data_IF_221506908887
#
_entry.id   IF_221506908887
#
_cell.length_a   1.000
_cell.length_b   1.000
_cell.length_c   1.000
_cell.angle_alpha   90.00
_cell.angle_beta   90.00
_cell.angle_gamma   90.00
#
_symmetry.space_group_name_H-M   'P 1'
#
loop_
_entity.id
_entity.type
_entity.pdbx_description
1 polymer ?
#
# COMPACT_ATOMS: atom_id res chain seq x y z
N UNK A 1 1.96 0.17 -20.57
CA UNK A 1 2.46 -0.87 -19.54
C UNK A 1 0.53 -0.82 -18.89
N UNK A 2 -0.02 -1.97 -18.63
CA UNK A 2 -1.47 -1.42 -18.57
C UNK A 2 -2.50 -1.06 -17.43
N UNK A 3 -2.85 -0.39 -18.22
CA UNK A 3 -4.38 0.16 -17.04
C UNK A 3 -5.03 -0.74 -15.90
N UNK A 4 -4.90 -2.30 -16.82
CA UNK A 4 -5.82 -3.33 -15.66
C UNK A 4 -4.69 -3.69 -14.41
N UNK A 5 -3.84 -3.30 -14.52
CA UNK A 5 -2.76 -3.77 -12.94
C UNK A 5 -3.48 -2.91 -11.99
N UNK A 6 -3.72 -1.24 -12.30
CA UNK A 6 -4.23 -0.61 -11.14
C UNK A 6 -5.46 -0.80 -10.44
N UNK A 7 -6.30 -1.13 -11.64
CA UNK A 7 -7.59 -1.55 -11.41
C UNK A 7 -7.19 -3.04 -10.39
N UNK A 8 -7.03 -4.10 -10.46
CA UNK A 8 -6.86 -5.09 -9.78
C UNK A 8 -6.29 -4.46 -8.35
N UNK A 9 -5.12 -3.66 -8.66
CA UNK A 9 -4.61 -3.53 -7.13
C UNK A 9 -5.51 -2.37 -6.40
N UNK A 10 -6.23 -2.08 -7.16
CA UNK A 10 -7.14 -1.00 -6.29
C UNK A 10 -8.01 -2.08 -5.93
N UNK A 11 -8.56 -3.09 -6.10
CA UNK A 11 -10.14 -3.74 -5.91
C UNK A 11 -8.81 -4.87 -4.77
N UNK A 12 -7.88 -5.12 -5.12
CA UNK A 12 -6.84 -5.51 -3.92
C UNK A 12 -6.90 -5.18 -2.61
N UNK A 13 -6.64 -3.55 -2.62
CA UNK A 13 -6.99 -2.89 -1.40
C UNK A 13 -8.12 -2.72 -0.67
N UNK A 14 -9.12 -3.00 -1.47
CA UNK A 14 -10.65 -3.20 -0.63
C UNK A 14 -10.46 -4.46 0.33
N UNK A 15 -10.30 -3.33 1.91
CA UNK A 15 -10.21 -4.76 2.84
C UNK A 15 -11.75 -4.22 3.72
N UNK A 16 -11.47 -5.05 5.00
CA UNK A 16 -12.53 -4.96 6.08
C UNK A 16 -12.51 -3.70 7.01
N UNK A 17 -11.55 -2.87 6.76
CA UNK A 17 -11.06 -2.09 7.72
C UNK A 17 -11.12 -0.79 6.83
N UNK A 18 -11.86 -0.01 7.52
CA UNK A 18 -11.78 1.41 6.65
C UNK A 18 -11.03 2.14 6.77
N UNK A 19 -10.56 2.30 7.71
CA UNK A 19 -9.23 3.57 7.68
C UNK A 19 -7.52 2.86 6.63
N UNK A 20 -7.85 1.35 6.31
CA UNK A 20 -6.57 0.69 5.58
C UNK A 20 -7.59 0.88 4.48
N UNK A 21 -8.46 0.49 4.36
CA UNK A 21 -9.27 0.58 2.52
C UNK A 21 -8.86 1.90 2.10
N UNK A 22 -9.12 3.03 3.08
CA UNK A 22 -9.19 4.03 2.49
C UNK A 22 -7.94 4.95 2.48
N UNK A 23 -7.04 4.30 2.70
CA UNK A 23 -6.01 4.90 2.60
C UNK A 23 -5.22 3.96 1.77
N UNK A 24 -4.98 2.98 1.11
CA UNK A 24 -4.83 2.44 0.45
C UNK A 24 -5.22 2.75 -0.63
N UNK A 25 -6.64 2.83 -1.07
CA UNK A 25 -6.99 3.23 -1.89
C UNK A 25 -6.76 4.69 -2.52
N UNK A 26 -6.24 5.31 -2.01
CA UNK A 26 -5.98 6.56 -1.86
C UNK A 26 -4.38 6.78 -2.41
N UNK A 27 -3.85 5.99 -1.35
CA UNK A 27 -2.07 5.43 -2.30
C UNK A 27 -2.11 5.13 -3.45
N UNK A 28 -3.23 4.18 -3.84
CA UNK A 28 -3.02 3.54 -5.04
C UNK A 28 -3.84 4.37 -6.09
N UNK A 29 -4.46 4.83 -6.06
CA UNK A 29 -5.50 6.62 -7.07
C UNK A 29 -3.83 7.58 -7.30
N UNK A 30 -3.53 7.83 -6.25
CA UNK A 30 -1.94 8.78 -6.32
C UNK A 30 -0.68 8.38 -6.37
N UNK A 31 -0.30 7.78 -5.78
CA UNK A 31 1.26 7.00 -5.39
C UNK A 31 1.55 6.26 -6.49
N UNK A 32 0.60 4.86 -6.48
CA UNK A 32 1.08 3.59 -7.20
C UNK A 32 1.16 3.75 -8.61
N UNK A 33 0.81 4.50 -9.56
CA UNK A 33 0.90 4.93 -10.85
C UNK A 33 2.45 5.67 -10.99
N UNK A 34 2.94 6.29 -10.06
CA UNK A 34 4.31 7.31 -9.64
C UNK A 34 5.36 6.21 -9.25
N UNK A 35 4.92 4.95 -8.58
CA UNK A 35 5.81 4.12 -8.33
C UNK A 35 6.75 3.60 -9.61
N UNK A 36 8.22 3.23 -8.88
CA UNK A 36 9.14 2.10 -9.56
C UNK A 36 8.18 0.51 -9.43
N UNK A 37 8.35 -0.18 -11.18
CA UNK A 37 8.24 -1.34 -11.13
C UNK A 37 8.65 -2.21 -10.18
N UNK A 38 9.53 -1.61 -9.67
CA UNK A 38 10.07 -2.64 -8.64
C UNK A 38 9.02 -2.54 -6.88
N UNK A 39 8.66 -1.34 -6.99
CA UNK A 39 8.11 -1.09 -5.92
C UNK A 39 6.67 -1.65 -6.29
N UNK A 40 6.15 -1.41 -7.46
CA UNK A 40 4.59 -2.08 -7.93
C UNK A 40 4.67 -3.70 -7.63
N UNK A 41 5.63 -4.44 -8.19
CA UNK A 41 5.59 -5.66 -7.33
C UNK A 41 6.01 -6.31 -6.18
N UNK A 42 6.56 -5.08 -5.49
CA UNK A 42 6.21 -5.38 -3.95
C UNK A 42 5.21 -4.99 -3.19
N UNK A 43 4.46 -4.08 -3.98
CA UNK A 43 2.78 -4.02 -3.23
C UNK A 43 2.17 -5.11 -3.08
N UNK A 44 2.33 -5.90 -4.66
CA UNK A 44 1.50 -7.09 -5.18
C UNK A 44 1.83 -7.91 -3.55
N UNK A 45 3.52 -8.59 -3.63
CA UNK A 45 3.73 -9.46 -2.80
C UNK A 45 2.80 -8.60 -1.19
N UNK A 46 2.80 -7.07 -1.17
CA UNK A 46 2.51 -6.63 0.31
C UNK A 46 0.96 -7.49 0.63
N UNK A 47 0.07 -6.82 -0.79
CA UNK A 47 -1.49 -7.25 -0.81
C UNK A 47 -1.64 -8.87 -0.72
N UNK A 48 -0.79 -9.68 -0.47
CA UNK A 48 -0.69 -10.76 -0.23
C UNK A 48 -0.54 -11.24 1.04
N UNK A 49 -0.40 -10.51 1.87
CA UNK A 49 -0.34 -10.37 3.43
C UNK A 49 -2.11 -9.92 4.11
N UNK A 50 -1.87 -10.36 5.21
CA UNK A 50 -2.86 -10.17 6.12
C UNK A 50 -3.15 -8.71 6.63
N UNK A 51 -4.63 -8.70 6.75
CA UNK A 51 -4.74 -7.50 6.92
C UNK A 51 -4.28 -6.59 8.04
N UNK A 52 -4.13 -7.40 9.29
CA UNK A 52 -3.50 -6.99 10.64
C UNK A 52 -1.89 -7.13 10.47
N UNK A 53 -1.11 -7.76 10.23
CA UNK A 53 -0.37 -7.65 9.64
C UNK A 53 0.17 -6.12 8.57
N UNK A 54 -0.43 -5.99 7.85
CA UNK A 54 -0.36 -4.47 6.75
C UNK A 54 -0.97 -3.88 7.79
N UNK A 55 -1.79 -3.57 8.99
CA UNK A 55 -2.23 -2.18 10.05
C UNK A 55 -1.32 -2.31 10.82
N UNK A 56 -0.27 -3.24 11.31
CA UNK A 56 0.60 -3.11 12.61
C UNK A 56 2.10 -2.53 11.87
N UNK A 57 2.46 -3.17 10.59
CA UNK A 57 3.27 -2.17 9.74
C UNK A 57 3.08 -1.07 9.37
N UNK A 58 1.96 -0.49 8.93
CA UNK A 58 1.96 0.42 8.88
C UNK A 58 1.90 1.56 9.97
N UNK A 59 1.26 1.38 11.21
CA UNK A 59 1.14 2.05 12.46
C UNK A 59 2.92 1.68 13.08
N UNK A 60 3.62 1.14 12.60
CA UNK A 60 4.98 1.01 13.19
C UNK A 60 5.23 0.12 14.10
N UNK A 61 3.98 -0.42 14.69
CA UNK A 61 3.87 -1.87 15.77
C UNK A 61 4.36 -2.96 15.78
N UNK A 62 5.00 -3.49 14.01
CA UNK A 62 5.91 -4.51 13.49
C UNK A 62 6.70 -4.12 12.59
N UNK A 63 7.51 -5.31 12.25
CA UNK A 63 8.77 -4.88 10.96
C UNK A 63 8.12 -5.58 9.82
N UNK A 64 7.61 -5.20 8.52
CA UNK A 64 7.35 -6.02 7.35
C UNK A 64 9.26 -6.96 7.37
N UNK A 65 8.63 -7.72 6.41
CA UNK A 65 10.02 -8.69 5.63
C UNK A 65 11.35 -7.59 4.98
N UNK A 66 12.20 -7.84 5.00
CA UNK A 66 13.10 -6.58 4.59
C UNK A 66 12.89 -6.55 3.07
N UNK A 67 12.07 -7.31 2.30
CA UNK A 67 11.84 -7.04 0.46
C UNK A 67 10.82 -6.20 0.39
N UNK A 68 9.71 -6.42 1.94
CA UNK A 68 9.02 -5.47 1.85
C UNK A 68 9.01 -4.05 2.65
N UNK A 69 9.98 -4.06 3.29
CA UNK A 69 10.14 -2.50 3.93
C UNK A 69 10.37 -1.50 3.01
N UNK A 70 10.84 -1.84 1.81
CA UNK A 70 11.12 -0.33 1.19
C UNK A 70 9.93 -0.13 0.65
N UNK A 71 8.24 -1.01 0.24
CA UNK A 71 6.97 -0.31 -0.19
C UNK A 71 5.93 0.16 1.37
N UNK A 72 6.68 -0.59 2.34
CA UNK A 72 5.67 -0.09 3.76
C UNK A 72 6.58 1.59 3.72
N UNK A 73 7.79 1.84 3.76
CA UNK A 73 8.46 3.00 4.42
C UNK A 73 7.87 4.18 3.37
N UNK A 74 7.46 3.67 1.64
CA UNK A 74 6.95 4.62 0.79
C UNK A 74 5.21 5.13 1.34
N UNK A 75 4.60 3.94 1.67
CA UNK A 75 3.25 4.03 2.29
C UNK A 75 3.02 5.08 3.73
N UNK A 76 3.73 4.68 4.58
CA UNK A 76 4.36 5.22 5.35
C UNK A 76 4.74 6.90 5.77
N UNK A 77 5.64 7.33 4.29
CA UNK A 77 5.36 8.65 4.03
C UNK A 77 4.87 9.49 2.90
N UNK A 78 3.81 8.55 2.34
CA UNK A 78 2.77 9.14 1.71
C UNK A 78 1.83 9.42 3.22
N UNK A 79 1.44 9.11 4.05
CA UNK A 79 0.50 8.66 4.88
C UNK A 79 1.35 10.26 5.86
N UNK A 80 2.03 10.44 5.88
CA UNK A 80 2.58 11.41 6.75
C UNK A 80 2.49 12.80 5.95
N UNK A 81 2.95 12.62 4.70
CA UNK A 81 2.59 13.65 3.87
C UNK A 81 1.10 13.82 3.26
N UNK A 82 0.14 13.15 2.84
CA UNK A 82 -1.20 13.16 2.25
C UNK A 82 -1.66 14.21 3.41
N UNK A 83 -2.08 15.36 2.87
CA UNK A 83 -3.00 16.52 3.17
C UNK A 83 -3.97 15.86 4.00
N UNK A 84 -4.35 16.27 5.36
CA UNK A 84 -5.83 15.92 6.20
C UNK A 84 -6.27 16.46 5.64
N UNK A 85 -7.57 16.14 4.83
CA UNK A 85 -8.61 16.32 3.94
C UNK A 85 -9.98 15.77 4.53
#
# INVERSE_FOLDING_TARGET
MTDNDHNRMRWASRRGLLELDLFLADFVAYEYPRLSPELKNLYRELMSSADQDMFEWLMGRSDPDELLRPIVAAIRDYKRNAPSR
#
